data_IF_212744607112
#
_entry.id   IF_212744607112
#
_cell.length_a   1.000
_cell.length_b   1.000
_cell.length_c   1.000
_cell.angle_alpha   90.00
_cell.angle_beta   90.00
_cell.angle_gamma   90.00
#
_symmetry.space_group_name_H-M   'P 1'
#
loop_
_entity.id
_entity.type
_entity.pdbx_description
1 polymer ?
#
# COMPACT_ATOMS: atom_id res chain seq x y z
N UNK A 1 37.58 -120.36 -17.07
CA UNK A 1 38.31 -121.68 -17.57
C UNK A 1 38.82 -122.80 -16.36
N UNK A 2 38.67 -124.12 -15.92
CA UNK A 2 38.94 -124.58 -15.31
C UNK A 2 40.05 -125.26 -15.54
N UNK A 3 41.21 -124.61 -14.83
CA UNK A 3 42.58 -124.95 -14.96
C UNK A 3 42.64 -126.19 -13.92
N UNK A 4 42.64 -127.57 -14.51
CA UNK A 4 42.82 -128.50 -13.72
C UNK A 4 44.20 -128.47 -13.03
N UNK A 5 44.38 -128.25 -11.57
CA UNK A 5 45.11 -127.23 -10.66
C UNK A 5 46.41 -129.04 -10.76
N UNK A 6 47.35 -129.13 -11.03
CA UNK A 6 48.02 -130.02 -10.80
C UNK A 6 49.24 -129.51 -9.45
N UNK A 7 48.47 -130.35 -8.48
CA UNK A 7 49.62 -130.44 -7.43
C UNK A 7 50.90 -130.67 -7.19
N UNK A 8 51.60 -129.80 -7.42
CA UNK A 8 53.28 -129.57 -7.42
C UNK A 8 53.66 -130.33 -6.35
N UNK A 9 53.41 -129.95 -5.19
CA UNK A 9 53.90 -130.96 -4.18
C UNK A 9 53.88 -132.39 -4.22
N UNK A 10 52.69 -132.61 -4.56
CA UNK A 10 51.71 -134.12 -5.18
C UNK A 10 53.05 -134.87 -6.60
N UNK A 11 53.39 -133.97 -7.36
CA UNK A 11 54.24 -134.17 -8.63
C UNK A 11 55.53 -134.53 -8.27
N UNK A 12 56.22 -134.19 -7.35
CA UNK A 12 57.97 -133.83 -6.51
C UNK A 12 57.36 -134.99 -5.71
N UNK A 13 56.11 -135.34 -4.73
CA UNK A 13 56.30 -136.75 -4.10
C UNK A 13 56.31 -137.77 -5.40
N UNK A 14 55.64 -137.80 -6.05
CA UNK A 14 55.42 -139.02 -7.51
C UNK A 14 56.80 -139.06 -8.32
N UNK A 15 57.60 -138.00 -7.78
CA UNK A 15 58.84 -138.04 -9.03
C UNK A 15 59.88 -138.63 -7.36
N UNK A 16 60.05 -138.25 -6.50
CA UNK A 16 60.54 -139.61 -5.14
C UNK A 16 60.48 -140.84 -5.36
N UNK A 17 59.02 -140.91 -5.50
CA UNK A 17 58.67 -142.50 -5.32
C UNK A 17 59.13 -143.23 -6.62
N UNK A 18 59.12 -142.12 -7.82
CA UNK A 18 59.56 -143.27 -9.19
C UNK A 18 61.33 -143.01 -9.38
N UNK A 19 61.89 -142.23 -8.25
CA UNK A 19 63.39 -142.67 -8.04
C UNK A 19 63.64 -143.74 -7.59
N UNK A 20 63.22 -143.97 -5.89
CA UNK A 20 63.33 -145.05 -5.46
C UNK A 20 62.89 -146.72 -5.99
N UNK A 21 62.26 -146.52 -6.87
CA UNK A 21 61.47 -147.80 -7.58
C UNK A 21 62.53 -148.51 -8.91
N UNK A 22 63.44 -147.64 -8.74
CA UNK A 22 64.57 -147.44 -10.27
C UNK A 22 63.71 -147.83 -11.77
N UNK A 23 62.49 -146.86 -11.82
CA UNK A 23 61.71 -146.61 -12.85
C UNK A 23 62.95 -146.25 -14.28
N UNK A 24 62.37 -146.86 -15.72
CA UNK A 24 63.31 -146.41 -16.80
C UNK A 24 63.36 -144.83 -17.15
N UNK A 25 64.33 -144.10 -17.14
CA UNK A 25 65.02 -143.06 -17.54
C UNK A 25 63.54 -141.83 -18.20
N UNK A 26 62.84 -142.65 -19.10
CA UNK A 26 61.61 -141.89 -19.82
C UNK A 26 60.66 -141.66 -18.89
N UNK A 27 60.50 -142.06 -17.62
CA UNK A 27 59.35 -142.07 -16.71
C UNK A 27 59.72 -140.99 -15.82
N UNK A 28 60.35 -140.64 -15.46
CA UNK A 28 61.00 -139.68 -14.90
C UNK A 28 61.19 -138.00 -15.16
N UNK A 29 61.83 -138.37 -16.48
CA UNK A 29 61.64 -137.05 -17.55
C UNK A 29 60.47 -136.57 -17.29
N UNK A 30 59.26 -137.72 -17.58
CA UNK A 30 57.85 -137.00 -17.79
C UNK A 30 57.55 -136.17 -16.46
N UNK A 31 57.55 -136.91 -15.66
CA UNK A 31 57.31 -135.74 -13.95
C UNK A 31 57.94 -134.62 -13.91
N UNK A 32 58.94 -134.54 -14.50
CA UNK A 32 60.53 -133.38 -14.35
C UNK A 32 59.67 -132.28 -15.57
N UNK A 33 59.19 -132.84 -16.74
CA UNK A 33 58.24 -132.06 -17.83
C UNK A 33 57.32 -131.43 -17.71
N UNK A 34 56.22 -132.20 -16.95
CA UNK A 34 55.21 -131.90 -16.13
C UNK A 34 55.13 -130.58 -15.10
N UNK A 35 56.30 -131.10 -14.30
CA UNK A 35 56.66 -129.80 -12.89
C UNK A 35 56.87 -128.36 -13.54
N UNK A 36 57.91 -128.95 -14.29
CA UNK A 36 58.41 -127.41 -15.35
C UNK A 36 57.21 -126.70 -16.32
N UNK A 37 55.82 -127.30 -16.51
CA UNK A 37 55.07 -126.90 -17.12
C UNK A 37 54.20 -125.84 -16.27
N UNK A 38 54.03 -127.13 -15.12
CA UNK A 38 53.48 -126.40 -13.95
C UNK A 38 54.05 -124.73 -13.58
N UNK A 39 55.04 -124.97 -13.01
CA UNK A 39 55.77 -123.55 -12.68
C UNK A 39 55.88 -122.69 -13.60
N UNK A 40 55.48 -122.62 -14.98
CA UNK A 40 56.12 -121.63 -15.86
C UNK A 40 54.65 -120.97 -16.17
N UNK A 41 53.57 -122.18 -15.74
CA UNK A 41 52.40 -121.45 -15.68
C UNK A 41 51.86 -120.62 -14.96
N UNK A 42 52.43 -120.69 -13.39
CA UNK A 42 52.48 -120.06 -12.54
C UNK A 42 53.24 -118.99 -12.40
N UNK A 43 54.80 -119.08 -13.10
CA UNK A 43 55.26 -117.86 -13.26
C UNK A 43 54.16 -116.70 -14.30
N UNK A 44 53.85 -117.18 -15.64
CA UNK A 44 53.34 -116.57 -16.72
C UNK A 44 52.10 -116.08 -15.64
N UNK A 45 50.79 -116.55 -14.91
CA UNK A 45 49.72 -115.95 -13.72
C UNK A 45 50.16 -115.25 -12.84
N UNK A 46 51.02 -114.80 -12.39
CA UNK A 46 51.97 -114.10 -11.26
C UNK A 46 52.26 -112.63 -12.43
N UNK A 47 53.01 -113.16 -13.24
CA UNK A 47 53.18 -111.90 -14.33
C UNK A 47 51.69 -111.18 -14.56
N UNK A 48 51.04 -112.27 -15.27
CA UNK A 48 49.99 -111.34 -15.24
C UNK A 48 49.45 -110.82 -14.38
N UNK A 49 49.36 -111.13 -13.21
CA UNK A 49 48.33 -110.64 -11.76
C UNK A 49 48.72 -109.39 -11.18
N UNK A 50 50.43 -109.62 -11.72
CA UNK A 50 51.66 -108.20 -11.55
C UNK A 50 50.88 -106.76 -12.34
N UNK A 51 50.99 -106.91 -14.04
CA UNK A 51 50.92 -106.65 -14.86
C UNK A 51 49.34 -105.82 -14.29
N UNK A 52 48.48 -106.39 -14.29
CA UNK A 52 46.95 -106.24 -13.66
C UNK A 52 46.90 -104.97 -12.84
N UNK A 53 47.63 -105.38 -11.61
CA UNK A 53 47.42 -104.44 -10.64
C UNK A 53 48.46 -103.32 -10.91
N UNK A 54 49.09 -103.23 -11.40
CA UNK A 54 50.04 -101.84 -12.31
C UNK A 54 48.85 -101.18 -13.34
N UNK A 55 48.34 -101.72 -13.55
CA UNK A 55 47.28 -101.28 -14.62
C UNK A 55 46.09 -100.70 -13.54
N UNK A 56 45.30 -100.88 -12.57
CA UNK A 56 44.36 -100.88 -11.58
C UNK A 56 45.32 -99.90 -10.84
N UNK A 57 46.37 -99.93 -10.69
CA UNK A 57 46.70 -98.47 -9.77
C UNK A 57 46.50 -97.54 -10.60
N UNK A 58 46.97 -97.33 -11.46
CA UNK A 58 47.40 -96.41 -13.14
C UNK A 58 45.85 -95.55 -12.79
N UNK A 59 44.67 -96.39 -13.09
CA UNK A 59 43.47 -96.44 -13.01
C UNK A 59 42.72 -95.39 -11.81
N UNK A 60 43.44 -96.12 -10.71
CA UNK A 60 42.85 -95.34 -9.50
C UNK A 60 43.82 -94.20 -9.13
N UNK A 61 44.96 -93.81 -9.61
CA UNK A 61 45.44 -92.66 -9.71
C UNK A 61 44.58 -91.54 -10.71
N UNK A 62 44.04 -91.92 -12.22
CA UNK A 62 43.71 -91.36 -12.94
C UNK A 62 42.59 -90.65 -12.15
N UNK A 63 41.20 -91.70 -11.87
CA UNK A 63 40.31 -91.35 -11.21
C UNK A 63 40.47 -90.56 -10.06
N UNK A 64 41.39 -90.64 -9.16
CA UNK A 64 41.31 -89.50 -8.42
C UNK A 64 41.58 -88.01 -8.70
N UNK A 65 42.90 -87.80 -9.57
CA UNK A 65 42.67 -86.86 -10.23
C UNK A 65 41.53 -86.14 -10.91
N UNK A 66 40.43 -86.86 -11.53
CA UNK A 66 39.42 -86.49 -12.48
C UNK A 66 38.22 -86.29 -11.20
N UNK A 67 38.49 -86.89 -10.19
CA UNK A 67 37.59 -86.54 -8.78
C UNK A 67 37.74 -84.95 -7.92
N UNK A 68 39.10 -84.62 -7.77
CA UNK A 68 39.40 -83.45 -7.37
C UNK A 68 39.18 -82.51 -8.64
N UNK A 69 39.32 -82.88 -9.80
CA UNK A 69 39.13 -81.87 -10.65
C UNK A 69 37.64 -81.27 -11.15
N UNK A 70 36.91 -82.65 -10.84
CA UNK A 70 35.40 -82.24 -10.88
C UNK A 70 34.89 -81.19 -9.56
N UNK A 71 35.52 -81.56 -8.18
CA UNK A 71 34.89 -80.89 -6.93
C UNK A 71 35.50 -79.14 -6.90
N UNK A 72 36.53 -78.99 -7.98
CA UNK A 72 37.15 -77.84 -7.82
C UNK A 72 36.39 -76.94 -8.94
N UNK A 73 35.74 -77.81 -10.20
CA UNK A 73 35.29 -77.14 -11.42
C UNK A 73 33.38 -77.19 -10.14
N UNK A 74 32.93 -78.16 -10.02
CA UNK A 74 32.04 -77.85 -9.25
C UNK A 74 31.68 -76.50 -7.87
N UNK A 75 33.14 -76.01 -7.49
CA UNK A 75 32.82 -75.29 -6.75
C UNK A 75 32.78 -73.52 -7.38
N UNK A 76 33.63 -73.84 -8.53
CA UNK A 76 34.00 -72.38 -9.52
C UNK A 76 32.46 -72.18 -9.76
N UNK A 77 31.73 -73.03 -10.43
CA UNK A 77 30.33 -72.99 -10.91
C UNK A 77 29.39 -72.67 -9.89
N UNK A 78 29.34 -72.88 -8.67
CA UNK A 78 28.56 -72.50 -7.09
C UNK A 78 29.23 -70.86 -7.03
N UNK A 79 30.37 -70.61 -7.51
CA UNK A 79 30.67 -69.63 -7.02
C UNK A 79 30.06 -68.38 -7.79
N UNK A 80 30.07 -68.79 -9.31
CA UNK A 80 30.12 -67.71 -10.25
C UNK A 80 28.29 -67.53 -10.43
N UNK A 81 27.57 -68.75 -10.10
CA UNK A 81 26.07 -69.24 -10.28
C UNK A 81 25.83 -67.49 -8.87
N UNK A 82 26.54 -67.56 -7.61
CA UNK A 82 26.32 -66.74 -6.67
C UNK A 82 26.40 -65.36 -7.19
N UNK A 83 27.47 -64.94 -7.93
CA UNK A 83 28.20 -63.90 -8.36
C UNK A 83 27.18 -63.36 -9.08
N UNK A 84 26.47 -64.05 -9.96
CA UNK A 84 25.39 -63.48 -10.98
C UNK A 84 24.44 -63.53 -10.53
N UNK A 85 23.74 -64.45 -9.17
CA UNK A 85 23.08 -63.90 -8.65
C UNK A 85 22.56 -62.82 -7.96
N UNK A 86 23.58 -62.79 -7.34
CA UNK A 86 23.64 -61.25 -6.74
C UNK A 86 23.93 -59.72 -7.66
N UNK A 87 24.59 -60.01 -8.74
CA UNK A 87 24.85 -58.58 -9.94
C UNK A 87 23.45 -58.66 -10.33
N UNK A 88 22.10 -59.76 -10.90
CA UNK A 88 21.18 -59.41 -10.90
C UNK A 88 20.44 -58.57 -9.84
N UNK A 89 20.22 -59.29 -8.95
CA UNK A 89 19.68 -58.45 -7.92
C UNK A 89 19.66 -57.17 -7.59
N UNK A 90 20.93 -56.61 -7.57
CA UNK A 90 21.57 -55.48 -7.76
C UNK A 90 21.02 -54.37 -8.64
N UNK A 91 21.21 -54.90 -10.13
CA UNK A 91 20.90 -54.27 -11.50
C UNK A 91 18.95 -54.05 -11.49
N UNK A 92 18.34 -55.28 -10.53
CA UNK A 92 16.65 -55.06 -10.64
C UNK A 92 16.56 -54.11 -9.32
N UNK A 93 17.28 -53.67 -8.44
CA UNK A 93 17.10 -52.98 -7.50
C UNK A 93 17.73 -51.32 -7.51
N UNK A 94 18.41 -51.11 -8.56
CA UNK A 94 19.42 -50.02 -9.41
C UNK A 94 17.91 -49.68 -10.43
N UNK A 95 17.49 -50.50 -11.08
CA UNK A 95 16.17 -50.26 -12.04
C UNK A 95 15.04 -50.07 -11.63
N UNK A 96 14.31 -50.69 -10.52
CA UNK A 96 13.31 -50.25 -9.21
C UNK A 96 13.84 -48.68 -8.62
N UNK A 97 14.50 -48.45 -8.56
CA UNK A 97 15.08 -47.09 -7.67
C UNK A 97 15.01 -45.84 -8.89
N UNK A 98 15.50 -46.52 -9.97
CA UNK A 98 15.90 -44.91 -10.87
C UNK A 98 14.29 -44.86 -11.50
N UNK A 99 13.37 -46.06 -11.68
CA UNK A 99 12.24 -45.67 -12.32
C UNK A 99 10.87 -45.18 -11.29
N UNK A 100 11.05 -45.39 -9.93
CA UNK A 100 10.64 -44.63 -8.82
C UNK A 100 11.08 -42.89 -9.00
N UNK A 101 12.29 -42.62 -8.95
CA UNK A 101 13.38 -41.20 -9.16
C UNK A 101 12.71 -40.49 -10.41
N UNK A 102 12.45 -41.41 -11.64
CA UNK A 102 12.30 -40.96 -12.98
C UNK A 102 10.69 -40.38 -12.47
N UNK A 103 9.89 -41.42 -11.96
CA UNK A 103 8.36 -40.95 -11.30
C UNK A 103 7.96 -39.65 -11.00
N UNK A 104 9.00 -39.53 -10.01
CA UNK A 104 8.99 -38.35 -9.32
C UNK A 104 9.43 -37.21 -9.73
N UNK A 105 10.56 -37.49 -10.88
CA UNK A 105 10.91 -35.94 -11.32
C UNK A 105 10.59 -35.86 -12.44
N UNK A 106 9.29 -36.59 -12.57
CA UNK A 106 8.44 -36.64 -14.19
C UNK A 106 7.35 -35.97 -13.70
N UNK A 107 6.53 -36.03 -12.67
CA UNK A 107 5.87 -35.24 -11.73
C UNK A 107 5.99 -33.87 -11.35
N UNK A 108 7.22 -33.74 -10.26
CA UNK A 108 7.60 -32.53 -10.05
C UNK A 108 7.72 -31.84 -11.27
N UNK A 109 8.40 -31.79 -12.07
CA UNK A 109 8.17 -31.07 -13.65
C UNK A 109 6.71 -31.11 -14.23
N UNK A 110 5.97 -31.99 -14.43
CA UNK A 110 4.58 -31.30 -14.34
C UNK A 110 3.45 -30.24 -13.72
N UNK A 111 4.20 -30.84 -12.75
CA UNK A 111 3.51 -29.34 -11.48
C UNK A 111 4.60 -28.01 -11.78
N UNK A 112 5.54 -28.47 -11.75
CA UNK A 112 6.46 -26.95 -12.28
C UNK A 112 6.08 -26.98 -13.78
N UNK A 113 5.64 -27.02 -14.74
CA UNK A 113 5.34 -26.59 -15.79
C UNK A 113 3.94 -25.85 -15.37
N UNK A 114 2.70 -26.60 -14.88
CA UNK A 114 1.40 -26.02 -14.86
C UNK A 114 1.15 -24.57 -14.00
N UNK A 115 2.26 -24.79 -12.81
CA UNK A 115 2.65 -23.55 -11.88
C UNK A 115 2.99 -22.33 -13.20
N UNK A 116 3.89 -22.41 -13.98
CA UNK A 116 4.72 -21.63 -14.75
C UNK A 116 3.73 -21.40 -15.94
N UNK A 117 2.53 -22.50 -16.61
CA UNK A 117 1.50 -21.72 -17.23
C UNK A 117 0.40 -20.68 -16.45
N UNK A 118 0.62 -20.47 -15.18
CA UNK A 118 -0.70 -19.95 -14.31
C UNK A 118 0.32 -18.96 -13.88
N UNK A 119 1.64 -18.37 -14.39
CA UNK A 119 2.49 -17.29 -13.92
C UNK A 119 2.01 -16.51 -15.34
N UNK A 120 1.95 -17.04 -16.25
CA UNK A 120 2.49 -16.30 -17.61
C UNK A 120 0.85 -15.59 -17.86
N UNK A 121 -0.22 -16.35 -17.72
CA UNK A 121 -1.53 -15.87 -17.76
C UNK A 121 -1.61 -14.79 -16.58
N UNK A 122 -0.99 -15.17 -15.42
CA UNK A 122 -1.14 -13.81 -14.91
C UNK A 122 -0.62 -12.70 -14.81
N UNK A 123 0.45 -13.28 -15.29
CA UNK A 123 1.56 -11.77 -16.13
C UNK A 123 0.96 -11.06 -17.08
N UNK A 124 0.01 -11.75 -17.99
CA UNK A 124 -0.78 -11.17 -19.11
C UNK A 124 -1.48 -10.00 -18.86
N UNK A 125 -2.67 -10.51 -17.76
CA UNK A 125 -3.48 -10.10 -17.15
C UNK A 125 -2.98 -9.15 -16.34
N UNK A 126 -1.79 -8.68 -15.55
CA UNK A 126 -0.94 -7.67 -15.10
C UNK A 126 -1.02 -6.75 -15.89
N UNK A 127 -0.10 -7.12 -17.24
CA UNK A 127 0.29 -6.65 -18.41
C UNK A 127 -0.64 -5.28 -18.42
N UNK A 128 -1.77 -5.94 -18.89
CA UNK A 128 -2.84 -5.20 -19.14
C UNK A 128 -3.75 -4.20 -18.50
N UNK A 129 -3.68 -4.90 -17.40
CA UNK A 129 -3.83 -4.01 -15.94
C UNK A 129 -3.21 -2.39 -15.87
N UNK A 130 -1.75 -2.45 -16.05
CA UNK A 130 -0.89 -1.74 -15.87
C UNK A 130 -1.03 -0.86 -17.24
N UNK A 131 -1.75 -1.19 -18.08
CA UNK A 131 -2.00 -0.04 -19.46
C UNK A 131 -2.84 0.57 -19.04
N UNK A 132 -3.79 0.34 -18.51
CA UNK A 132 -5.47 0.51 -18.44
C UNK A 132 -5.25 1.66 -17.14
N UNK A 133 -4.49 1.47 -16.26
CA UNK A 133 -3.59 2.19 -14.76
C UNK A 133 -3.01 2.92 -15.57
N UNK A 134 -2.47 3.31 -16.56
CA UNK A 134 -1.09 4.25 -17.19
C UNK A 134 -2.40 5.29 -18.37
N UNK A 135 -2.91 4.40 -18.83
CA UNK A 135 -4.14 5.37 -19.50
C UNK A 135 -5.32 6.11 -18.86
N UNK A 136 -5.37 5.77 -17.75
CA UNK A 136 -6.16 6.67 -16.46
C UNK A 136 -5.48 7.71 -15.82
N UNK A 137 -4.58 7.09 -15.70
CA UNK A 137 -3.63 8.17 -14.75
C UNK A 137 -3.46 9.54 -15.41
N UNK A 138 -2.99 9.77 -17.03
CA UNK A 138 -3.06 10.43 -18.31
C UNK A 138 -4.51 11.30 -17.98
N UNK A 139 -5.22 10.61 -18.22
CA UNK A 139 -6.55 11.54 -17.99
C UNK A 139 -6.86 12.08 -16.93
N UNK A 140 -6.60 11.16 -15.68
CA UNK A 140 -7.07 12.61 -14.62
C UNK A 140 -5.25 13.63 -14.49
N UNK A 141 -4.52 13.27 -14.81
CA UNK A 141 -3.26 14.55 -15.25
C UNK A 141 -3.90 15.60 -15.72
N UNK A 142 -4.38 14.88 -17.16
CA UNK A 142 -4.85 16.18 -18.05
C UNK A 142 -6.28 16.98 -17.12
N UNK A 143 -7.10 16.23 -16.51
CA UNK A 143 -8.21 16.83 -15.74
C UNK A 143 -7.74 17.89 -14.21
N UNK A 144 -6.46 17.83 -14.21
CA UNK A 144 -6.07 18.07 -12.97
C UNK A 144 -5.41 19.72 -13.42
N UNK A 145 -4.97 19.89 -14.31
CA UNK A 145 -4.10 20.64 -15.21
C UNK A 145 -5.30 21.58 -15.51
N UNK A 146 -6.17 21.29 -15.87
CA UNK A 146 -7.23 21.59 -16.89
C UNK A 146 -8.41 22.74 -15.35
N UNK A 147 -8.20 22.07 -14.03
CA UNK A 147 -8.49 22.35 -12.66
C UNK A 147 -8.14 23.66 -12.28
N UNK A 148 -6.61 22.52 -12.35
CA UNK A 148 -6.09 24.32 -11.56
C UNK A 148 -6.22 25.89 -12.67
N UNK A 149 -6.19 25.57 -13.75
CA UNK A 149 -6.50 27.00 -14.69
C UNK A 149 -7.65 27.39 -14.46
N UNK A 150 -9.31 26.86 -14.62
CA UNK A 150 -9.77 27.19 -13.99
C UNK A 150 -10.25 27.69 -12.99
N UNK A 151 -9.42 27.19 -11.84
CA UNK A 151 -9.75 27.55 -10.84
C UNK A 151 -8.68 29.09 -10.48
N UNK A 152 -7.74 29.15 -11.05
CA UNK A 152 -6.57 30.34 -11.17
C UNK A 152 -7.56 31.49 -12.13
N UNK A 153 -8.35 31.52 -13.27
CA UNK A 153 -9.01 32.31 -14.14
C UNK A 153 -10.40 32.80 -12.96
N UNK A 154 -11.04 31.67 -11.85
CA UNK A 154 -11.81 32.00 -10.85
C UNK A 154 -11.30 33.48 -9.84
N UNK A 155 -9.90 32.90 -9.43
CA UNK A 155 -9.07 33.66 -8.71
C UNK A 155 -9.24 35.19 -8.91
N UNK A 156 -8.75 35.00 -10.22
CA UNK A 156 -8.34 36.41 -10.92
C UNK A 156 -9.99 37.61 -10.94
N UNK A 157 -10.82 36.34 -11.32
CA UNK A 157 -12.15 37.22 -11.86
C UNK A 157 -12.71 37.32 -10.20
N UNK A 158 -12.66 36.82 -9.24
CA UNK A 158 -13.03 36.87 -7.70
C UNK A 158 -12.19 38.93 -7.67
N UNK A 159 -10.67 38.64 -7.92
CA UNK A 159 -9.98 39.72 -7.54
C UNK A 159 -10.28 41.15 -8.39
N UNK A 160 -10.99 41.17 -9.36
CA UNK A 160 -11.40 42.21 -10.67
C UNK A 160 -12.79 43.10 -9.85
N UNK A 161 -13.69 41.85 -9.45
CA UNK A 161 -15.23 41.92 -9.00
C UNK A 161 -14.68 42.83 -7.79
N UNK A 162 -13.95 42.87 -6.79
CA UNK A 162 -13.92 42.85 -5.71
C UNK A 162 -13.42 44.16 -5.49
N UNK A 163 -12.18 44.52 -6.34
CA UNK A 163 -11.57 45.71 -6.77
C UNK A 163 -13.01 46.73 -7.23
N UNK A 164 -13.78 46.37 -8.67
CA UNK A 164 -14.49 47.22 -9.17
C UNK A 164 -15.85 47.41 -7.74
N UNK A 165 -15.99 46.88 -6.64
CA UNK A 165 -16.85 47.03 -5.96
C UNK A 165 -16.38 47.67 -5.04
N UNK A 166 -14.88 48.04 -4.67
CA UNK A 166 -14.47 48.79 -3.61
C UNK A 166 -14.23 50.49 -4.79
N UNK A 167 -14.40 50.48 -5.94
CA UNK A 167 -14.40 51.64 -6.77
C UNK A 167 -15.95 52.15 -6.81
N UNK A 168 -16.78 51.32 -6.83
CA UNK A 168 -18.19 51.86 -7.02
C UNK A 168 -18.54 52.46 -5.67
N UNK A 169 -17.95 51.45 -4.80
CA UNK A 169 -18.31 52.22 -3.18
C UNK A 169 -17.81 53.35 -2.86
N UNK A 170 -16.79 54.01 -3.79
CA UNK A 170 -16.12 54.97 -3.34
C UNK A 170 -16.65 56.30 -4.28
N UNK A 171 -17.15 55.54 -5.51
CA UNK A 171 -17.63 56.40 -6.38
C UNK A 171 -18.96 57.02 -5.55
N UNK A 172 -19.70 55.83 -5.15
CA UNK A 172 -21.12 56.26 -4.47
C UNK A 172 -21.03 57.28 -3.15
N UNK A 173 -20.19 56.96 -2.34
CA UNK A 173 -19.38 57.96 -1.25
C UNK A 173 -19.76 59.41 -2.00
N UNK A 174 -18.54 59.38 -2.88
CA UNK A 174 -18.16 60.76 -3.24
C UNK A 174 -19.79 61.61 -3.65
N UNK A 175 -20.74 60.65 -4.84
CA UNK A 175 -22.24 61.34 -5.41
C UNK A 175 -23.21 61.38 -4.03
N UNK A 176 -23.07 60.90 -3.25
CA UNK A 176 -23.67 61.17 -1.42
C UNK A 176 -22.70 62.27 -0.89
N UNK A 177 -21.93 62.68 -0.92
CA UNK A 177 -21.20 63.74 -0.57
C UNK A 177 -21.53 65.39 -1.53
N UNK A 178 -21.36 64.99 -2.84
CA UNK A 178 -21.67 65.88 -3.60
C UNK A 178 -23.57 66.17 -3.65
N UNK A 179 -24.49 65.27 -3.44
CA UNK A 179 -25.61 65.50 -3.07
C UNK A 179 -26.12 66.20 -2.23
N UNK A 180 -25.22 65.58 -1.21
CA UNK A 180 -25.15 66.67 0.20
C UNK A 180 -25.19 68.47 0.37
N UNK A 181 -24.52 68.47 -0.68
CA UNK A 181 -24.08 70.00 -1.40
C UNK A 181 -25.48 70.79 -2.38
N UNK A 182 -26.53 70.07 -2.36
CA UNK A 182 -27.57 70.73 -2.75
C UNK A 182 -29.51 70.64 -2.35
N UNK A 183 -29.32 69.51 -1.46
CA UNK A 183 -30.56 69.24 -0.96
C UNK A 183 -30.25 69.42 0.55
N UNK A 184 -31.32 70.16 1.35
CA UNK A 184 -31.56 69.52 2.70
C UNK A 184 -31.41 68.42 2.98
N UNK A 185 -31.48 67.50 3.60
CA UNK A 185 -31.45 65.97 3.75
C UNK A 185 -32.36 65.83 4.96
N UNK A 186 -33.02 64.76 5.19
CA UNK A 186 -33.92 64.47 6.54
C UNK A 186 -33.09 63.61 7.19
N UNK A 187 -32.41 64.23 8.43
CA UNK A 187 -31.91 63.54 9.85
C UNK A 187 -32.60 62.29 10.95
N UNK A 188 -33.62 63.16 10.74
CA UNK A 188 -34.82 62.46 11.77
C UNK A 188 -36.29 63.19 11.53
N UNK A 189 -37.47 62.60 11.46
CA UNK A 189 -38.66 63.29 11.88
C UNK A 189 -39.74 62.19 12.38
N UNK A 190 -39.89 62.69 14.13
CA UNK A 190 -40.70 62.12 14.61
C UNK A 190 -41.50 63.19 15.53
N UNK A 191 -43.22 62.35 15.79
CA UNK A 191 -43.84 63.02 16.61
C UNK A 191 -43.68 64.42 16.15
N UNK A 192 -44.19 65.14 15.01
CA UNK A 192 -44.38 66.18 14.19
C UNK A 192 -42.53 67.20 14.73
N UNK A 193 -41.73 66.29 15.30
CA UNK A 193 -40.65 67.14 15.32
C UNK A 193 -40.39 66.88 13.80
N UNK A 194 -38.73 67.73 13.59
CA UNK A 194 -37.95 66.95 12.43
C UNK A 194 -36.69 67.64 12.55
N UNK A 195 -35.13 67.12 11.72
CA UNK A 195 -34.58 67.78 12.17
C UNK A 195 -33.86 67.33 10.65
N UNK A 196 -33.32 68.57 10.01
CA UNK A 196 -32.75 68.37 8.26
C UNK A 196 -31.42 68.93 8.10
N UNK A 197 -30.42 68.57 7.79
CA UNK A 197 -29.07 68.29 7.12
C UNK A 197 -29.39 70.07 6.30
N UNK A 198 -28.40 70.87 6.57
CA UNK A 198 -28.32 72.14 5.90
C UNK A 198 -27.73 71.71 4.88
N UNK A 199 -27.68 71.59 3.45
CA UNK A 199 -26.68 70.93 2.23
C UNK A 199 -25.69 72.02 2.02
N UNK A 200 -24.65 72.99 3.33
CA UNK A 200 -23.39 73.74 3.36
C UNK A 200 -23.02 73.99 4.54
N UNK A 201 -21.85 74.02 4.39
CA UNK A 201 -20.79 73.64 5.89
C UNK A 201 -21.16 75.29 5.82
N UNK A 202 -21.75 76.06 6.81
CA UNK A 202 -22.01 76.88 7.42
C UNK A 202 -20.62 77.35 8.83
N UNK A 203 -20.13 78.50 8.27
CA UNK A 203 -19.29 79.09 9.50
C UNK A 203 -19.82 79.56 10.58
N UNK A 204 -19.84 78.81 11.93
CA UNK A 204 -20.42 78.73 13.06
C UNK A 204 -19.92 79.55 14.01
N UNK A 205 -20.76 80.68 15.02
CA UNK A 205 -20.19 81.20 15.72
C UNK A 205 -21.34 80.90 17.25
N UNK A 206 -20.65 80.06 18.40
CA UNK A 206 -21.22 79.65 19.49
C UNK A 206 -20.86 80.77 20.26
N UNK A 207 -21.86 81.34 21.15
CA UNK A 207 -22.06 82.01 22.06
C UNK A 207 -20.95 81.96 23.13
N UNK A 208 -19.82 82.27 23.53
CA UNK A 208 -19.15 82.26 24.92
C UNK A 208 -17.80 81.15 24.39
N UNK A 209 -18.01 80.60 23.03
CA UNK A 209 -17.15 79.78 22.18
C UNK A 209 -16.17 80.50 21.41
N UNK A 210 -14.58 79.85 21.30
CA UNK A 210 -13.89 80.27 20.03
C UNK A 210 -14.91 79.86 18.73
N UNK A 211 -15.08 80.58 17.64
CA UNK A 211 -15.43 80.75 16.26
C UNK A 211 -14.81 79.24 15.59
N UNK A 212 -15.97 77.99 15.46
CA UNK A 212 -15.80 76.99 15.00
C UNK A 212 -15.30 77.22 13.65
N UNK A 213 -14.39 76.44 13.06
CA UNK A 213 -14.25 76.27 11.04
C UNK A 213 -15.73 75.93 10.84
N UNK A 214 -15.81 75.85 9.43
CA UNK A 214 -16.86 75.50 8.56
C UNK A 214 -17.18 74.16 8.81
N UNK A 215 -19.13 74.13 9.62
CA UNK A 215 -19.03 72.77 9.94
C UNK A 215 -20.82 72.48 9.88
N UNK A 216 -21.21 71.43 9.40
CA UNK A 216 -22.45 70.68 9.40
C UNK A 216 -23.41 71.39 10.51
N UNK A 217 -24.53 71.85 10.30
CA UNK A 217 -25.56 72.34 10.88
C UNK A 217 -26.96 71.44 10.71
N UNK A 218 -27.85 71.21 11.62
CA UNK A 218 -29.35 70.82 11.22
C UNK A 218 -30.32 72.09 11.46
N UNK A 219 -31.11 72.23 10.80
CA UNK A 219 -32.39 72.33 11.00
C UNK A 219 -33.45 72.06 11.85
N UNK A 220 -34.14 72.10 13.11
CA UNK A 220 -34.82 72.21 13.64
C UNK A 220 -36.52 72.43 12.85
N UNK A 221 -37.10 71.66 12.88
CA UNK A 221 -38.82 72.41 12.75
C UNK A 221 -39.28 71.17 13.89
N UNK A 222 -40.94 71.99 14.05
CA UNK A 222 -41.53 71.55 14.58
C UNK A 222 -43.25 71.13 14.02
N UNK A 223 -44.20 71.30 14.79
CA UNK A 223 -45.60 70.97 14.19
C UNK A 223 -46.06 72.74 14.59
N UNK A 224 -45.84 73.31 15.12
CA UNK A 224 -45.82 74.69 14.87
C UNK A 224 -44.94 75.36 14.09
N UNK A 225 -44.18 74.92 13.27
CA UNK A 225 -43.32 75.42 12.06
C UNK A 225 -42.24 76.47 12.73
N UNK A 226 -42.07 76.29 13.84
CA UNK A 226 -40.56 76.75 15.02
C UNK A 226 -39.48 76.49 13.92
N UNK A 227 -38.52 77.67 13.63
CA UNK A 227 -37.57 76.70 12.96
C UNK A 227 -36.37 77.27 13.96
N UNK A 228 -35.36 76.74 14.22
CA UNK A 228 -33.91 76.58 14.67
C UNK A 228 -32.88 75.88 13.94
N UNK A 229 -31.75 76.39 14.37
CA UNK A 229 -30.39 75.98 13.76
C UNK A 229 -29.24 75.49 14.55
N UNK A 230 -29.15 73.91 14.76
CA UNK A 230 -28.38 73.43 15.53
C UNK A 230 -27.33 73.56 15.03
N UNK A 231 -26.17 73.53 15.95
CA UNK A 231 -25.00 73.55 16.01
C UNK A 231 -23.79 72.50 17.09
N UNK A 232 -23.08 72.06 16.79
CA UNK A 232 -21.91 71.31 17.88
C UNK A 232 -20.95 72.67 18.55
N UNK A 233 -20.87 72.67 19.46
CA UNK A 233 -19.97 73.77 20.11
C UNK A 233 -18.54 72.53 20.40
N UNK A 234 -17.29 73.45 20.58
CA UNK A 234 -15.58 72.64 20.74
C UNK A 234 -16.07 72.18 22.26
N UNK A 235 -17.00 72.62 23.06
CA UNK A 235 -17.47 71.32 24.64
C UNK A 235 -18.15 70.09 23.73
N UNK A 236 -18.15 69.80 22.60
CA UNK A 236 -18.82 68.59 22.02
C UNK A 236 -20.25 68.77 22.36
N UNK A 237 -21.06 70.12 22.90
CA UNK A 237 -22.32 69.78 22.96
C UNK A 237 -23.40 70.54 22.11
N UNK A 238 -24.54 70.27 21.33
CA UNK A 238 -25.41 71.19 20.75
C UNK A 238 -26.11 72.04 21.11
N UNK A 239 -25.80 73.28 20.62
CA UNK A 239 -26.61 74.58 20.77
C UNK A 239 -27.36 74.80 20.05
N UNK A 240 -28.82 75.03 20.30
CA UNK A 240 -29.90 75.75 19.49
C UNK A 240 -29.65 77.21 19.35
N UNK A 241 -30.46 77.39 17.92
CA UNK A 241 -29.96 78.92 17.73
C UNK A 241 -31.42 80.19 18.31
N UNK A 242 -30.92 81.05 19.18
CA UNK A 242 -31.61 81.91 19.48
C UNK A 242 -31.72 83.25 19.24
N UNK A 243 -32.86 83.93 19.28
CA UNK A 243 -32.75 85.20 18.77
C UNK A 243 -31.55 86.37 18.89
N UNK A 244 -31.05 86.69 18.40
CA UNK A 244 -29.79 87.41 18.63
C UNK A 244 -30.44 88.99 18.98
N UNK A 245 -29.64 89.82 19.56
CA UNK A 245 -29.71 91.05 19.92
C UNK A 245 -29.45 91.86 18.85
N UNK A 246 -30.31 93.19 18.04
CA UNK A 246 -29.75 93.63 17.12
C UNK A 246 -30.29 95.10 17.43
N UNK A 247 -29.37 95.77 17.62
CA UNK A 247 -29.50 97.51 17.40
C UNK A 247 -31.29 97.55 16.67
N UNK A 248 -31.68 98.30 18.05
CA UNK A 248 -32.95 98.64 17.99
C UNK A 248 -34.08 98.06 18.36
N UNK A 249 -33.49 96.27 19.00
CA UNK A 249 -34.71 95.60 19.46
C UNK A 249 -34.42 95.75 20.64
N UNK A 250 -35.46 96.30 21.86
CA UNK A 250 -35.30 95.90 23.00
C UNK A 250 -34.62 94.42 23.88
N UNK A 251 -33.53 94.72 24.63
CA UNK A 251 -33.35 93.72 24.87
C UNK A 251 -34.81 92.66 25.97
N UNK A 252 -35.15 93.74 27.11
CA UNK A 252 -36.49 92.69 27.36
C UNK A 252 -37.18 91.97 26.54
N UNK A 253 -37.37 92.49 25.13
CA UNK A 253 -38.21 91.94 24.26
C UNK A 253 -37.34 90.69 23.48
N UNK A 254 -36.11 90.34 23.24
CA UNK A 254 -35.62 90.09 22.76
C UNK A 254 -36.26 88.58 24.06
N UNK A 255 -35.46 88.83 25.61
CA UNK A 255 -35.28 87.83 26.83
C UNK A 255 -36.64 87.29 26.58
N UNK A 256 -37.77 87.92 26.57
CA UNK A 256 -39.13 87.26 26.74
C UNK A 256 -38.99 86.54 25.46
N UNK A 257 -38.92 86.83 24.16
CA UNK A 257 -38.87 85.83 23.18
C UNK A 257 -38.45 85.14 23.07
N UNK A 258 -36.87 84.47 23.67
CA UNK A 258 -36.12 83.67 23.93
C UNK A 258 -36.95 82.48 24.73
N UNK A 259 -37.65 83.10 25.91
CA UNK A 259 -37.80 82.32 26.67
C UNK A 259 -39.06 81.59 26.66
N UNK A 260 -39.95 81.95 25.31
CA UNK A 260 -41.28 81.94 25.28
C UNK A 260 -40.98 80.81 24.02
N UNK A 261 -39.74 81.04 23.76
CA UNK A 261 -38.71 80.28 21.99
C UNK A 261 -39.24 78.26 22.26
N UNK A 262 -39.90 77.51 21.89
CA UNK A 262 -40.14 76.15 22.03
C UNK A 262 -38.82 75.70 21.84
N UNK A 263 -38.57 74.95 23.05
CA UNK A 263 -37.23 73.94 23.04
C UNK A 263 -37.76 72.87 22.23
N UNK A 264 -36.71 71.94 21.63
CA UNK A 264 -36.81 70.90 21.12
C UNK A 264 -37.14 69.68 22.16
N UNK A 265 -37.30 68.73 21.86
CA UNK A 265 -37.46 68.07 22.97
C UNK A 265 -36.70 67.08 23.08
N UNK A 266 -36.51 66.19 24.02
CA UNK A 266 -35.27 65.90 24.72
C UNK A 266 -34.41 64.49 23.46
N UNK A 267 -35.35 64.07 22.81
CA UNK A 267 -35.18 63.24 21.61
C UNK A 267 -34.04 63.59 20.81
N UNK A 268 -35.05 64.76 20.01
CA UNK A 268 -34.67 65.62 19.30
C UNK A 268 -33.09 66.20 19.08
N UNK A 269 -32.55 66.50 20.89
CA UNK A 269 -31.60 67.48 21.17
C UNK A 269 -30.54 65.31 21.12
N UNK A 270 -30.79 64.59 21.69
CA UNK A 270 -30.23 63.22 21.82
C UNK A 270 -29.30 63.31 20.34
N UNK A 271 -30.66 63.70 18.95
CA UNK A 271 -30.23 62.49 17.50
C UNK A 271 -29.64 63.84 17.48
N UNK A 272 -29.80 65.05 17.82
CA UNK A 272 -28.79 66.19 16.94
C UNK A 272 -27.25 66.16 17.01
N UNK A 273 -27.64 66.30 18.76
CA UNK A 273 -25.95 65.52 19.16
C UNK A 273 -25.08 64.88 18.93
N UNK A 274 -25.58 63.89 18.96
CA UNK A 274 -25.07 62.38 18.58
C UNK A 274 -24.59 62.62 16.68
N UNK A 275 -25.48 62.92 15.87
CA UNK A 275 -25.32 63.65 14.51
C UNK A 275 -24.36 64.55 14.18
N UNK A 276 -24.27 65.30 14.72
CA UNK A 276 -23.13 66.30 14.78
C UNK A 276 -22.00 66.45 15.07
N UNK A 277 -22.17 65.23 16.26
CA UNK A 277 -20.72 64.83 16.84
C UNK A 277 -20.10 63.88 15.98
N UNK A 278 -21.02 63.02 15.55
CA UNK A 278 -20.57 61.71 13.98
C UNK A 278 -19.83 62.47 13.21
N UNK A 279 -20.81 63.15 12.14
CA UNK A 279 -20.39 64.08 11.66
C UNK A 279 -19.35 65.05 11.35
N UNK A 280 -19.26 65.83 12.20
CA UNK A 280 -18.52 66.87 12.66
C UNK A 280 -17.24 66.64 13.00
N UNK A 281 -16.97 66.05 14.08
CA UNK A 281 -16.18 65.36 14.75
C UNK A 281 -16.03 64.47 14.99
N UNK A 282 -16.17 62.88 14.41
CA UNK A 282 -15.49 61.56 14.46
C UNK A 282 -15.22 61.66 12.78
N UNK A 283 -16.01 62.20 11.98
CA UNK A 283 -15.66 61.52 10.36
C UNK A 283 -15.18 63.01 9.89
N UNK A 284 -15.14 63.84 10.26
CA UNK A 284 -14.23 65.07 10.39
C UNK A 284 -14.74 65.97 8.66
N UNK A 285 -16.29 66.29 8.98
CA UNK A 285 -17.33 66.49 8.15
C UNK A 285 -17.20 66.08 6.60
N UNK A 286 -17.26 64.30 7.17
CA UNK A 286 -17.88 63.70 5.73
C UNK A 286 -18.96 62.77 6.03
N UNK A 287 -20.00 63.53 5.11
CA UNK A 287 -21.53 62.28 5.11
C UNK A 287 -21.22 60.98 4.79
N UNK A 288 -21.64 59.87 5.08
CA UNK A 288 -21.61 58.63 4.90
C UNK A 288 -23.62 58.44 4.70
N UNK A 289 -23.33 57.33 3.93
CA UNK A 289 -25.10 56.66 3.49
C UNK A 289 -25.92 56.82 4.67
N UNK A 290 -24.93 55.59 5.85
CA UNK A 290 -25.70 55.86 6.97
C UNK A 290 -26.22 57.06 8.23
N UNK A 291 -25.90 57.95 7.46
CA UNK A 291 -25.73 59.38 8.71
C UNK A 291 -26.89 60.25 7.77
N UNK A 292 -27.71 59.83 6.52
CA UNK A 292 -29.27 60.03 5.97
C UNK A 292 -29.82 59.05 5.85
N UNK A 293 -30.01 57.72 6.51
CA UNK A 293 -30.85 56.94 6.86
C UNK A 293 -31.24 57.60 8.11
N UNK A 294 -32.72 57.91 8.12
CA UNK A 294 -33.53 58.72 8.92
C UNK A 294 -33.74 57.19 10.18
N UNK A 295 -34.04 55.99 10.15
CA UNK A 295 -33.58 54.78 10.64
C UNK A 295 -32.82 54.79 11.97
N UNK A 296 -31.53 54.48 11.15
CA UNK A 296 -30.13 54.35 11.80
C UNK A 296 -29.94 54.78 13.11
N UNK A 297 -30.21 56.21 13.06
CA UNK A 297 -29.62 57.09 14.22
C UNK A 297 -31.06 56.97 15.29
N UNK A 298 -32.08 56.70 15.39
CA UNK A 298 -33.53 56.58 15.87
C UNK A 298 -33.36 54.67 16.29
N UNK A 299 -33.50 54.18 15.66
CA UNK A 299 -33.13 52.76 15.91
C UNK A 299 -31.91 52.46 17.19
N UNK A 300 -31.02 53.21 16.35
CA UNK A 300 -29.71 52.37 17.44
C UNK A 300 -29.69 53.40 18.66
N UNK A 301 -30.40 54.34 18.89
CA UNK A 301 -30.65 55.01 20.12
C UNK A 301 -31.89 54.50 20.96
N UNK A 302 -32.80 53.58 20.61
CA UNK A 302 -33.85 52.84 20.83
C UNK A 302 -33.16 51.50 21.44
N UNK A 303 -32.10 50.85 20.17
CA UNK A 303 -31.39 49.67 20.76
C UNK A 303 -30.93 49.41 21.95
N UNK A 304 -30.08 50.90 22.29
CA UNK A 304 -28.80 51.00 23.58
C UNK A 304 -29.58 51.45 24.16
N UNK A 305 -30.72 51.71 24.49
CA UNK A 305 -31.73 51.87 25.59
C UNK A 305 -31.97 53.82 26.07
N UNK A 306 -30.63 54.88 25.23
CA UNK A 306 -31.13 55.56 25.25
C UNK A 306 -32.31 56.54 24.62
N UNK A 307 -32.66 56.30 23.87
CA UNK A 307 -34.30 56.68 24.13
C UNK A 307 -35.37 55.76 24.42
N UNK A 308 -35.96 56.05 25.44
CA UNK A 308 -36.99 55.24 25.98
C UNK A 308 -38.30 55.42 24.86
N UNK A 309 -38.68 54.03 25.04
CA UNK A 309 -40.70 53.88 24.30
C UNK A 309 -41.21 54.98 25.41
N UNK A 310 -41.75 56.45 25.00
CA UNK A 310 -42.64 56.65 25.98
C UNK A 310 -44.08 55.75 25.36
N UNK A 311 -44.18 55.00 27.01
CA UNK A 311 -46.05 54.36 26.78
C UNK A 311 -46.96 55.45 26.46
#
# INVERSE_FOLDING_TARGET
MSTELLDIPQCIQSLQTAIESNMPKAALMGIVTELSKAWNRECDESDRLMDDLERRDLELHQLKRTCTDLELKEKLWRDQAAAQSKAASRADNFYRQLKVDYSLAKKALEKANRALEVEIDDHKRTKAQVKRNKESAEKYQVRAKSLEKAASELREDKHRIERRAIELGRERNQLINELALFKMLTVWAEKGEALLMLPNMLSIQIEGQKKISKAYTLLYTDSLGIWRQAAIGADHKVSFSKFAYCDGVDKEMTDTANKVLLKPSPTAQKIAQRWLYKVNVVQNSQVTEEDLDIRNVAEYLKEIGELQESA
#
